data_IF_269755084831
#
_entry.id   IF_269755084831
#
_cell.length_a   1.000
_cell.length_b   1.000
_cell.length_c   1.000
_cell.angle_alpha   90.00
_cell.angle_beta   90.00
_cell.angle_gamma   90.00
#
_symmetry.space_group_name_H-M   'P 1'
#
loop_
_entity.id
_entity.type
_entity.pdbx_description
1 polymer ?
#
# COMPACT_ATOMS: atom_id res chain seq x y z
N UNK A 1 -16.23 0.55 12.69
CA UNK A 1 -15.13 1.24 11.53
C UNK A 1 -16.44 1.97 10.67
N UNK A 2 -16.07 3.08 10.40
CA UNK A 2 -16.73 4.12 9.58
C UNK A 2 -15.85 3.63 7.85
N UNK A 3 -16.68 3.72 6.70
CA UNK A 3 -16.48 4.22 4.85
C UNK A 3 -16.72 4.83 4.51
N UNK A 4 -16.15 6.35 3.93
CA UNK A 4 -16.67 7.17 2.92
C UNK A 4 -16.95 6.27 1.41
N UNK A 5 -18.38 5.93 0.87
CA UNK A 5 -18.83 5.64 -0.21
C UNK A 5 -18.45 6.40 -1.00
N UNK A 6 -17.66 6.66 -2.12
CA UNK A 6 -17.54 7.52 -3.69
C UNK A 6 -17.77 6.73 -4.32
N UNK A 7 -18.87 6.85 -5.27
CA UNK A 7 -18.64 6.79 -6.56
C UNK A 7 -18.31 7.49 -7.79
N UNK A 8 -16.70 6.92 -7.69
CA UNK A 8 -16.25 7.32 -8.98
C UNK A 8 -15.19 5.97 -9.86
N UNK A 9 -15.05 6.14 -10.95
CA UNK A 9 -14.05 5.13 -11.95
C UNK A 9 -12.38 5.09 -10.91
N UNK A 10 -12.40 4.37 -10.45
CA UNK A 10 -10.73 4.33 -9.37
C UNK A 10 -10.61 3.19 -9.65
N UNK A 11 -9.13 2.74 -9.55
CA UNK A 11 -8.69 1.16 -9.72
C UNK A 11 -8.39 0.79 -8.75
N UNK A 12 -8.95 1.42 -7.38
CA UNK A 12 -8.42 0.87 -6.11
C UNK A 12 -10.80 0.55 -5.90
N UNK A 13 -10.88 -0.70 -5.20
CA UNK A 13 -11.86 -0.80 -4.56
C UNK A 13 -12.66 -0.13 -2.83
N UNK A 14 -11.33 -0.16 -2.11
CA UNK A 14 -11.13 0.45 -0.82
C UNK A 14 -10.13 0.94 -0.83
N UNK A 15 -9.58 1.93 -0.12
CA UNK A 15 -8.17 2.79 0.79
C UNK A 15 -8.74 2.87 2.14
N UNK A 16 -7.35 2.30 2.78
CA UNK A 16 -7.30 2.05 4.21
C UNK A 16 -6.56 2.85 4.97
N UNK A 17 -6.51 3.80 5.31
CA UNK A 17 -5.35 4.65 5.96
C UNK A 17 -4.73 3.99 7.11
N UNK A 18 -3.95 4.49 7.82
CA UNK A 18 -3.18 4.41 9.16
C UNK A 18 -4.30 4.20 10.49
N UNK A 19 -5.35 4.63 10.33
CA UNK A 19 -5.90 4.91 11.44
C UNK A 19 -7.20 3.48 11.31
N UNK A 20 -7.37 3.25 10.24
CA UNK A 20 -8.25 1.63 9.74
C UNK A 20 -7.25 0.93 9.50
N UNK A 21 -5.87 0.93 9.20
CA UNK A 21 -5.18 -0.69 9.50
C UNK A 21 -4.85 -0.59 11.39
N UNK A 22 -4.81 0.30 12.13
CA UNK A 22 -4.74 0.19 13.78
C UNK A 22 -5.76 -0.25 14.51
N UNK A 23 -7.10 0.28 13.63
CA UNK A 23 -8.27 -0.16 14.56
C UNK A 23 -8.31 -1.86 14.20
N UNK A 24 -8.30 -2.22 12.67
CA UNK A 24 -8.10 -3.48 12.63
C UNK A 24 -6.80 -4.61 13.38
N UNK A 25 -5.89 -4.15 13.95
CA UNK A 25 -4.21 -4.56 14.66
C UNK A 25 -4.43 -5.11 13.41
N UNK A 26 -4.13 -4.47 12.54
CA UNK A 26 -3.64 -4.99 10.58
C UNK A 26 -2.25 -5.15 10.53
N UNK A 27 -1.85 -5.99 9.89
CA UNK A 27 -0.29 -6.05 9.48
C UNK A 27 0.25 -6.29 8.13
N UNK A 28 0.45 -5.54 7.19
CA UNK A 28 1.04 -5.14 5.59
C UNK A 28 2.05 -5.98 5.63
N UNK A 29 2.36 -6.71 4.44
CA UNK A 29 3.43 -7.50 3.63
C UNK A 29 3.03 -7.05 2.85
N UNK A 30 4.29 -5.79 2.21
CA UNK A 30 4.33 -5.23 0.66
C UNK A 30 5.05 -6.52 -0.28
N UNK A 31 5.78 -7.14 0.25
CA UNK A 31 6.58 -8.44 -0.08
C UNK A 31 5.62 -9.18 -0.96
N UNK A 32 4.89 -9.38 -0.02
CA UNK A 32 3.84 -10.92 -0.21
C UNK A 32 2.65 -10.42 -0.88
N UNK A 33 2.62 -8.82 -0.69
CA UNK A 33 0.99 -8.60 -1.00
C UNK A 33 -0.09 -8.83 -0.23
N UNK A 34 0.06 -9.41 1.41
CA UNK A 34 -0.92 -10.03 2.51
C UNK A 34 -0.90 -8.84 3.39
N UNK A 35 -2.54 -9.01 3.78
CA UNK A 35 -2.52 -8.12 4.95
C UNK A 35 -3.23 -9.14 6.00
N UNK A 36 -2.42 -9.44 7.00
CA UNK A 36 -3.63 -9.74 8.18
C UNK A 36 -3.56 -8.93 9.28
N UNK A 37 -4.90 -9.09 9.74
CA UNK A 37 -6.17 -8.36 10.94
C UNK A 37 -6.98 -9.27 11.90
N UNK A 38 -7.00 -8.97 12.79
CA UNK A 38 -7.87 -9.17 13.81
C UNK A 38 -9.33 -9.27 13.59
N UNK A 39 -9.51 -10.69 13.94
CA UNK A 39 -11.40 -11.00 13.54
C UNK A 39 -12.26 -11.64 15.07
N UNK A 40 -13.17 -11.59 14.94
CA UNK A 40 -13.79 -12.23 16.30
C UNK A 40 -13.39 -13.34 16.65
N UNK A 41 -12.67 -14.43 15.03
CA UNK A 41 -12.56 -15.69 14.98
C UNK A 41 -11.30 -15.84 14.56
N UNK A 42 -10.35 -14.64 15.17
CA UNK A 42 -8.75 -15.11 14.94
C UNK A 42 -8.20 -14.72 13.97
N UNK A 43 -7.28 -14.55 13.56
CA UNK A 43 -6.45 -13.95 12.74
C UNK A 43 -7.44 -13.96 10.75
N UNK A 44 -7.67 -13.10 10.37
CA UNK A 44 -8.29 -12.70 9.09
C UNK A 44 -6.74 -12.74 8.05
N UNK A 45 -7.54 -13.11 7.17
CA UNK A 45 -6.11 -12.80 6.02
C UNK A 45 -6.46 -12.13 4.64
N UNK A 46 -6.33 -11.21 3.78
CA UNK A 46 -6.43 -10.73 2.60
C UNK A 46 -5.11 -10.93 1.83
N UNK A 47 -4.98 -11.57 0.58
CA UNK A 47 -3.93 -11.87 -0.49
C UNK A 47 -4.46 -11.26 -1.21
N UNK A 48 -3.21 -10.53 -2.10
CA UNK A 48 -3.45 -9.73 -3.27
C UNK A 48 -2.66 -10.60 -4.19
N UNK A 49 -3.01 -10.52 -5.74
CA UNK A 49 -2.64 -11.20 -7.15
C UNK A 49 -1.21 -10.29 -7.29
N UNK A 50 -0.25 -10.92 -7.20
CA UNK A 50 1.15 -10.40 -7.30
C UNK A 50 1.25 -10.39 -8.63
N UNK A 51 0.82 -11.01 -10.02
CA UNK A 51 0.09 -11.24 -11.46
C UNK A 51 -0.09 -9.88 -11.38
N UNK A 52 -1.44 -9.94 -11.42
CA UNK A 52 -2.13 -8.74 -11.34
C UNK A 52 -1.66 -7.18 -11.37
N UNK A 53 -0.91 -7.33 -9.69
CA UNK A 53 -0.34 -5.91 -9.41
C UNK A 53 0.72 -5.54 -10.27
N UNK A 54 1.50 -6.48 -10.82
CA UNK A 54 2.37 -6.07 -11.60
C UNK A 54 2.26 -5.71 -13.02
N UNK A 55 0.99 -6.33 -13.36
CA UNK A 55 0.17 -6.04 -14.82
C UNK A 55 -0.01 -4.38 -14.48
N UNK A 56 -0.56 -4.35 -13.58
CA UNK A 56 -1.15 -3.17 -13.20
C UNK A 56 0.04 -1.83 -13.28
N UNK A 57 0.75 -1.97 -12.49
CA UNK A 57 2.27 -1.45 -12.56
C UNK A 57 2.85 -1.15 -13.67
N UNK A 58 3.05 -1.84 -14.42
CA UNK A 58 3.52 -1.81 -16.03
C UNK A 58 2.35 -1.29 -16.90
N UNK A 59 0.78 -1.27 -16.57
CA UNK A 59 0.13 -0.45 -17.45
C UNK A 59 0.11 1.25 -17.09
N UNK A 60 0.61 1.33 -15.60
CA UNK A 60 0.30 2.27 -15.08
C UNK A 60 1.61 3.42 -15.07
N UNK A 61 2.80 2.90 -15.00
CA UNK A 61 3.86 3.17 -15.54
C UNK A 61 3.97 3.62 -17.31
N UNK A 62 3.59 2.75 -18.47
CA UNK A 62 3.55 2.75 -19.74
C UNK A 62 2.48 4.10 -20.35
N UNK A 63 1.44 4.11 -19.59
CA UNK A 63 0.68 4.71 -20.48
C UNK A 63 0.43 6.27 -19.82
N UNK A 64 1.63 7.21 -19.67
CA UNK A 64 1.52 8.35 -19.40
C UNK A 64 1.12 9.27 -20.03
N UNK A 65 0.10 8.80 -20.70
CA UNK A 65 -0.42 9.93 -21.85
C UNK A 65 -2.10 10.55 -21.70
N UNK A 66 -2.90 9.85 -20.64
CA UNK A 66 -4.22 10.49 -20.31
C UNK A 66 -5.32 10.39 -19.08
N UNK A 67 -4.31 11.32 -18.18
CA UNK A 67 -4.69 11.28 -17.14
C UNK A 67 -5.52 12.35 -16.92
N UNK A 68 -6.70 12.46 -16.69
CA UNK A 68 -8.08 13.04 -16.32
C UNK A 68 -8.15 13.14 -15.05
N UNK A 69 -7.62 13.82 -14.31
CA UNK A 69 -7.70 13.79 -12.84
C UNK A 69 -9.26 14.76 -12.77
N UNK A 70 -9.79 13.55 -12.00
CA UNK A 70 -11.26 14.12 -11.50
C UNK A 70 -10.89 13.95 -9.94
N UNK A 71 -11.57 15.61 -10.01
CA UNK A 71 -11.49 15.89 -8.33
C UNK A 71 -12.33 15.84 -7.26
N UNK A 72 -11.77 14.84 -6.60
CA UNK A 72 -12.24 14.59 -5.01
C UNK A 72 -12.78 15.62 -4.48
N UNK A 73 -14.06 16.40 -4.29
CA UNK A 73 -14.24 17.29 -3.79
C UNK A 73 -14.46 16.90 -2.26
N UNK A 74 -13.23 17.60 -1.63
CA UNK A 74 -13.06 17.50 -0.09
C UNK A 74 -11.85 17.30 0.28
N UNK A 75 -10.98 16.33 -0.98
CA UNK A 75 -9.35 16.43 -0.17
C UNK A 75 -9.11 17.75 -0.53
N UNK A 76 -8.14 18.01 -0.05
CA UNK A 76 -6.75 19.02 -0.68
C UNK A 76 -5.93 18.39 -1.61
N UNK A 77 -5.87 17.87 -2.53
CA UNK A 77 -4.65 17.27 -3.35
C UNK A 77 -3.77 17.75 -3.44
N UNK A 78 -2.95 17.63 -2.81
CA UNK A 78 -1.59 18.22 -2.46
C UNK A 78 -0.58 17.90 -3.80
N UNK A 79 -0.95 18.21 -4.81
CA UNK A 79 0.07 18.67 -6.10
C UNK A 79 -0.26 17.75 -7.05
N UNK A 80 0.25 17.97 -8.38
CA UNK A 80 0.16 16.89 -9.15
C UNK A 80 0.81 15.45 -9.19
N UNK A 81 -0.18 14.43 -8.95
CA UNK A 81 0.40 13.09 -8.18
C UNK A 81 0.81 12.83 -10.13
N UNK A 82 2.29 13.44 -10.29
CA UNK A 82 3.24 12.59 -11.37
C UNK A 82 3.25 11.58 -10.92
N UNK A 83 3.11 9.84 -11.17
CA UNK A 83 4.05 9.23 -10.35
C UNK A 83 5.39 8.95 -11.00
N UNK A 84 5.95 10.12 -10.43
CA UNK A 84 7.63 9.96 -10.67
C UNK A 84 7.82 8.98 -9.38
N UNK A 85 8.90 7.28 -9.70
CA UNK A 85 9.17 6.68 -8.82
C UNK A 85 9.76 7.82 -7.45
N UNK A 86 9.12 7.54 -6.06
CA UNK A 86 9.36 8.29 -4.99
C UNK A 86 11.26 8.02 -4.67
N UNK A 87 11.45 9.25 -5.07
CA UNK A 87 13.22 9.58 -5.38
C UNK A 87 13.24 9.20 -3.49
N UNK A 88 14.03 8.42 -3.28
CA UNK A 88 14.34 7.96 -2.06
C UNK A 88 14.77 9.45 -1.22
N UNK A 89 13.70 10.03 -0.23
CA UNK A 89 13.88 10.83 0.36
C UNK A 89 14.84 10.94 1.49
N UNK A 90 15.73 10.02 1.81
CA UNK A 90 17.14 9.56 2.65
C UNK A 90 17.75 8.64 2.03
N UNK A 91 19.39 9.46 1.98
CA UNK A 91 20.40 8.65 1.46
C UNK A 91 20.48 7.48 1.90
N UNK A 92 20.21 6.35 1.55
CA UNK A 92 19.96 4.88 2.04
C UNK A 92 21.19 4.27 2.56
N UNK A 93 21.17 4.53 3.65
CA UNK A 93 23.29 3.87 4.29
C UNK A 93 22.24 1.92 4.23
N UNK A 94 23.41 1.39 3.22
CA UNK A 94 23.73 -0.09 3.16
C UNK A 94 24.24 -0.37 4.29
N UNK A 95 23.37 -0.69 5.48
CA UNK A 95 23.68 -1.52 6.56
C UNK A 95 23.94 -2.89 6.46
N UNK A 96 25.16 -3.41 6.25
CA UNK A 96 25.29 -5.11 6.43
C UNK A 96 24.23 -5.43 7.23
N UNK A 97 23.49 -6.36 7.43
CA UNK A 97 23.05 -7.36 8.32
C UNK A 97 23.58 -8.51 8.51
N UNK A 98 24.62 -7.90 10.13
CA UNK A 98 25.46 -8.90 10.36
C UNK A 98 24.77 -10.43 10.62
N UNK A 99 25.17 -11.34 9.93
CA UNK A 99 24.22 -12.87 10.37
C UNK A 99 24.56 -13.04 11.78
N UNK A 100 23.66 -12.82 12.36
CA UNK A 100 23.63 -12.59 13.66
C UNK A 100 23.46 -14.36 13.87
N UNK A 101 24.91 -15.28 14.59
CA UNK A 101 24.83 -16.25 14.97
C UNK A 101 23.37 -17.08 15.77
N UNK A 102 22.79 -17.86 15.47
CA UNK A 102 21.95 -18.38 15.91
C UNK A 102 21.48 -18.86 17.99
N UNK A 103 22.70 -17.83 18.52
CA UNK A 103 22.95 -18.40 19.75
C UNK A 103 22.87 -17.77 21.00
N UNK A 104 21.73 -17.05 21.30
CA UNK A 104 20.89 -16.86 23.07
C UNK A 104 19.62 -16.80 22.92
N UNK A 105 19.68 -17.57 23.55
CA UNK A 105 18.60 -18.68 24.48
C UNK A 105 18.94 -17.09 25.61
N UNK A 106 17.80 -16.69 25.99
CA UNK A 106 17.44 -15.84 27.69
C UNK A 106 15.33 -15.84 27.82
#
# INVERSE_FOLDING_TARGET
MTFLVVNTPSPYNAIVGRPGLNLMEGIVSMRHLVMKFLTSFGVGEVCGNQEVARQCYKTAVMDKGKEKVLPIANVELMGDMELKRPHHVEEVVQVPLEEGNEERII
#
